data_IF_739558777289
#
_entry.id   IF_739558777289
#
_cell.length_a   1.000
_cell.length_b   1.000
_cell.length_c   1.000
_cell.angle_alpha   90.00
_cell.angle_beta   90.00
_cell.angle_gamma   90.00
#
_symmetry.space_group_name_H-M   'P 1'
#
loop_
_entity.id
_entity.type
_entity.pdbx_description
1 polymer ?
#
# COMPACT_ATOMS: atom_id res chain seq x y z
N UNK A 1 -31.04 19.12 35.51
CA UNK A 1 -30.95 17.68 35.15
C UNK A 1 -30.80 17.13 33.48
N UNK A 2 -30.79 17.83 32.75
CA UNK A 2 -30.45 17.64 31.18
C UNK A 2 -29.00 17.78 30.97
N UNK A 3 -28.22 18.39 31.56
CA UNK A 3 -26.48 18.51 30.84
C UNK A 3 -25.92 17.43 31.09
N UNK A 4 -26.03 16.23 32.30
CA UNK A 4 -25.20 15.00 32.26
C UNK A 4 -25.20 14.00 30.88
N UNK A 5 -26.58 14.18 30.12
CA UNK A 5 -26.73 13.47 29.08
C UNK A 5 -25.85 14.05 28.19
N UNK A 6 -25.78 15.01 28.21
CA UNK A 6 -25.12 15.43 26.94
C UNK A 6 -23.43 15.12 26.81
N UNK A 7 -23.21 15.70 27.93
CA UNK A 7 -21.40 15.65 28.38
C UNK A 7 -21.18 13.78 27.93
N UNK A 8 -21.93 12.57 28.32
CA UNK A 8 -22.14 11.27 28.11
C UNK A 8 -21.92 10.70 26.63
N UNK A 9 -22.85 11.85 25.87
CA UNK A 9 -23.07 11.17 24.55
C UNK A 9 -22.01 12.20 23.84
N UNK A 10 -21.10 13.09 24.61
CA UNK A 10 -20.24 13.82 23.60
C UNK A 10 -19.17 12.40 23.61
N UNK A 11 -19.08 12.52 25.25
CA UNK A 11 -17.34 11.30 25.55
C UNK A 11 -17.60 10.38 24.31
N UNK A 12 -19.89 9.60 24.51
CA UNK A 12 -19.54 8.36 23.76
C UNK A 12 -18.77 8.62 22.31
N UNK A 13 -19.43 9.63 21.80
CA UNK A 13 -19.07 10.08 20.15
C UNK A 13 -17.59 9.87 19.89
N UNK A 14 -16.98 10.60 21.07
CA UNK A 14 -14.94 10.79 20.51
C UNK A 14 -14.53 9.66 20.84
N UNK A 15 -15.25 8.63 21.64
CA UNK A 15 -14.46 7.07 21.49
C UNK A 15 -14.95 6.83 20.59
N UNK A 16 -16.08 6.37 20.32
CA UNK A 16 -16.32 5.87 18.73
C UNK A 16 -15.36 6.27 17.75
N UNK A 17 -15.72 7.67 17.81
CA UNK A 17 -14.67 8.20 16.76
C UNK A 17 -13.12 7.84 16.69
N UNK A 18 -12.56 7.72 17.79
CA UNK A 18 -11.01 7.12 17.87
C UNK A 18 -11.03 5.61 17.41
N UNK A 19 -12.24 4.98 18.37
CA UNK A 19 -12.57 3.45 17.84
C UNK A 19 -12.19 3.32 16.35
N UNK A 20 -13.29 4.18 15.68
CA UNK A 20 -13.54 3.77 13.75
C UNK A 20 -11.84 3.94 13.56
N UNK A 21 -11.08 4.90 13.95
CA UNK A 21 -10.17 5.49 13.19
C UNK A 21 -8.92 4.20 13.27
N UNK A 22 -9.25 3.66 14.54
CA UNK A 22 -8.21 2.68 15.00
C UNK A 22 -8.55 1.71 14.37
N UNK A 23 -9.97 0.94 13.49
CA UNK A 23 -10.06 0.14 13.31
C UNK A 23 -9.76 0.15 11.51
N UNK A 24 -9.57 1.32 10.94
CA UNK A 24 -9.16 1.42 9.88
C UNK A 24 -7.30 1.66 10.10
N UNK A 25 -7.01 2.20 10.40
CA UNK A 25 -5.39 2.19 11.01
C UNK A 25 -5.32 0.58 11.13
N UNK A 26 -6.00 -0.66 11.87
CA UNK A 26 -5.79 -1.77 11.84
C UNK A 26 -6.18 -2.75 10.44
N UNK A 27 -7.00 -2.05 9.75
CA UNK A 27 -7.17 -2.99 8.35
C UNK A 27 -6.20 -2.61 7.70
N UNK A 28 -5.44 -1.12 7.61
CA UNK A 28 -4.44 -0.74 6.62
C UNK A 28 -3.28 -1.65 7.32
N UNK A 29 -2.98 -1.81 8.03
CA UNK A 29 -1.61 -1.94 8.53
C UNK A 29 -1.66 -3.67 8.64
N UNK A 30 -2.49 -4.50 9.18
CA UNK A 30 -3.14 -5.89 9.05
C UNK A 30 -2.75 -6.43 7.47
N UNK A 31 -3.72 -5.50 6.59
CA UNK A 31 -3.34 -5.98 5.47
C UNK A 31 -2.16 -5.82 4.22
N UNK A 32 -1.29 -4.94 4.83
CA UNK A 32 0.02 -4.80 4.26
C UNK A 32 1.17 -5.73 5.21
N UNK A 33 0.43 -5.39 6.19
CA UNK A 33 1.60 -6.31 7.31
C UNK A 33 1.19 -8.10 6.85
N UNK A 34 0.47 -8.49 6.49
CA UNK A 34 0.27 -10.36 6.16
C UNK A 34 1.05 -10.70 4.64
N UNK A 35 0.87 -9.46 4.02
CA UNK A 35 1.39 -9.87 2.45
C UNK A 35 0.43 -10.85 2.00
N UNK A 36 1.41 -10.93 0.41
CA UNK A 36 -0.11 -12.09 -0.57
C UNK A 36 0.06 -13.22 -0.46
N UNK A 37 1.31 -14.30 0.13
CA UNK A 37 1.31 -15.66 0.29
C UNK A 37 0.93 -15.69 1.28
N UNK A 38 0.64 -14.90 2.44
CA UNK A 38 0.59 -15.75 3.59
C UNK A 38 -1.21 -15.46 3.84
N UNK A 39 -1.94 -14.38 3.26
CA UNK A 39 -2.97 -13.80 3.04
C UNK A 39 -3.83 -15.04 2.50
N UNK A 40 -3.20 -15.61 1.03
CA UNK A 40 -3.69 -16.67 0.36
C UNK A 40 -3.33 -18.34 1.39
N UNK A 41 -2.03 -18.39 2.10
CA UNK A 41 -2.29 -18.97 3.56
C UNK A 41 -3.86 -19.38 4.56
N UNK A 42 -4.06 -18.15 4.51
CA UNK A 42 -5.17 -18.13 5.43
C UNK A 42 -6.78 -18.29 4.84
N UNK A 43 -6.66 -18.00 3.40
CA UNK A 43 -7.65 -18.53 2.90
C UNK A 43 -8.21 -19.43 2.45
N UNK A 44 -6.62 -20.32 2.10
CA UNK A 44 -6.56 -21.95 1.71
C UNK A 44 -7.08 -22.13 3.35
N UNK A 45 -6.83 -22.09 4.64
CA UNK A 45 -6.80 -22.33 5.70
C UNK A 45 -8.63 -22.50 6.42
N UNK A 46 -9.19 -21.89 5.43
CA UNK A 46 -10.79 -21.98 5.64
C UNK A 46 -11.45 -21.12 6.71
N UNK A 47 -10.29 -20.34 7.86
CA UNK A 47 -10.22 -19.26 8.40
C UNK A 47 -12.13 -18.32 8.72
N UNK A 48 -12.36 -17.85 9.31
CA UNK A 48 -13.80 -17.14 9.39
C UNK A 48 -12.85 -15.55 8.54
N UNK A 49 -13.70 -14.37 7.88
CA UNK A 49 -12.96 -13.53 7.33
C UNK A 49 -11.82 -13.34 6.01
N UNK A 50 -11.62 -15.01 6.06
CA UNK A 50 -10.39 -15.08 4.46
C UNK A 50 -11.05 -14.99 3.42
N UNK A 51 -12.08 -15.05 3.28
CA UNK A 51 -12.80 -14.77 1.61
C UNK A 51 -12.91 -13.42 1.56
N UNK A 52 -12.70 -12.39 2.89
CA UNK A 52 -13.07 -11.08 1.82
C UNK A 52 -11.29 -10.47 2.27
N UNK A 53 -10.35 -11.40 2.97
CA UNK A 53 -8.72 -10.89 3.18
C UNK A 53 -8.71 -11.35 1.42
N UNK A 54 -8.60 -12.64 1.04
CA UNK A 54 -8.62 -13.37 -0.46
C UNK A 54 -9.16 -12.00 -1.34
N UNK A 55 -10.36 -11.42 -1.41
CA UNK A 55 -10.66 -10.50 -2.26
C UNK A 55 -10.33 -9.11 -2.17
N UNK A 56 -9.54 -9.01 -0.91
CA UNK A 56 -8.98 -7.31 -0.73
C UNK A 56 -7.34 -7.87 -1.35
N UNK A 57 -6.69 -8.57 -1.06
CA UNK A 57 -5.52 -8.93 -1.24
C UNK A 57 -4.98 -9.82 -2.73
N UNK A 58 -6.21 -10.18 -3.50
CA UNK A 58 -5.46 -10.94 -4.48
C UNK A 58 -4.83 -10.50 -5.56
N UNK A 59 -5.19 -8.85 -5.43
CA UNK A 59 -3.98 -8.55 -7.10
C UNK A 59 -3.74 -7.44 -6.52
N UNK A 60 -2.76 -6.49 -6.88
CA UNK A 60 -1.95 -4.96 -6.01
C UNK A 60 -2.95 -4.04 -6.13
N UNK A 61 -4.36 -4.30 -7.10
CA UNK A 61 -4.80 -3.12 -7.44
C UNK A 61 -5.90 -2.99 -6.61
N UNK A 62 -6.23 -3.91 -6.09
CA UNK A 62 -7.45 -4.32 -5.03
C UNK A 62 -7.09 -3.75 -4.11
N UNK A 63 -5.58 -4.17 -3.50
CA UNK A 63 -5.22 -4.23 -2.30
C UNK A 63 -4.81 -2.08 -2.30
N UNK A 64 -4.38 -1.65 -3.26
CA UNK A 64 -4.10 -0.08 -3.49
C UNK A 64 -5.41 0.54 -2.82
N UNK A 65 -6.58 -0.23 -3.46
CA UNK A 65 -7.49 0.61 -3.37
C UNK A 65 -8.36 0.41 -2.01
N UNK A 66 -8.01 -1.27 -1.04
CA UNK A 66 -8.27 -1.17 0.45
C UNK A 66 -7.28 -0.21 0.96
N UNK A 67 -6.14 0.27 0.78
CA UNK A 67 -4.93 1.04 1.39
C UNK A 67 -5.94 2.41 1.41
N UNK A 68 -6.55 3.06 0.08
CA UNK A 68 -7.21 4.19 -0.25
C UNK A 68 -8.41 4.15 0.72
N UNK A 69 -9.20 3.32 0.65
CA UNK A 69 -10.09 3.27 1.43
C UNK A 69 -10.12 3.78 2.86
N UNK A 70 -8.99 2.48 3.81
CA UNK A 70 -8.09 2.97 4.87
C UNK A 70 -8.02 4.21 4.75
N UNK A 71 -7.31 4.86 4.28
CA UNK A 71 -6.65 6.22 4.19
C UNK A 71 -7.87 7.40 4.19
N UNK A 72 -9.17 6.95 3.23
CA UNK A 72 -10.21 8.18 3.69
C UNK A 72 -10.79 8.14 4.60
N UNK A 73 -10.85 6.52 5.45
CA UNK A 73 -11.78 6.30 6.62
C UNK A 73 -11.09 7.15 7.56
N UNK A 74 -9.38 7.14 7.91
CA UNK A 74 -9.08 7.61 8.55
C UNK A 74 -9.03 9.10 8.40
N UNK A 75 -8.39 9.78 7.61
CA UNK A 75 -9.36 11.13 7.15
C UNK A 75 -10.38 11.82 7.93
N UNK A 76 -11.59 10.70 7.48
CA UNK A 76 -12.88 11.26 7.44
C UNK A 76 -13.39 11.47 8.98
N UNK A 77 -12.38 10.02 9.68
CA UNK A 77 -12.73 10.15 10.82
C UNK A 77 -12.43 11.11 11.89
N UNK A 78 -10.68 11.35 11.36
CA UNK A 78 -10.07 12.38 11.77
C UNK A 78 -10.75 13.63 12.01
N UNK A 79 -10.99 14.31 10.78
CA UNK A 79 -11.54 15.99 10.76
C UNK A 79 -12.95 15.63 11.33
N UNK A 80 -13.73 14.24 11.20
CA UNK A 80 -14.93 14.31 12.14
C UNK A 80 -14.48 14.65 13.67
N UNK A 81 -13.74 13.79 13.83
CA UNK A 81 -13.32 14.01 15.78
C UNK A 81 -12.98 14.84 16.06
N UNK A 82 -12.24 16.29 15.19
CA UNK A 82 -12.07 17.23 15.44
C UNK A 82 -12.59 18.32 15.48
N UNK A 83 -13.86 18.26 14.23
CA UNK A 83 -14.69 19.43 13.96
C UNK A 83 -15.76 19.24 15.28
N UNK A 84 -16.10 18.15 15.55
CA UNK A 84 -17.04 17.70 16.86
C UNK A 84 -16.25 18.00 18.07
N UNK A 85 -14.87 17.59 18.45
CA UNK A 85 -14.46 17.87 19.84
C UNK A 85 -14.40 19.90 19.94
N UNK A 86 -14.07 20.56 19.16
CA UNK A 86 -14.36 22.00 18.99
C UNK A 86 -15.93 22.05 19.30
N UNK A 87 -16.94 21.80 18.73
CA UNK A 87 -17.89 22.54 18.78
C UNK A 87 -18.59 21.85 20.07
N UNK A 88 -17.97 21.15 21.09
CA UNK A 88 -18.42 20.00 22.07
C UNK A 88 -18.06 20.98 23.27
N UNK A 89 -16.73 20.97 22.76
CA UNK A 89 -15.33 20.89 24.01
C UNK A 89 -15.13 22.42 24.30
N UNK A 90 -14.90 23.08 23.31
CA UNK A 90 -14.33 24.57 23.17
C UNK A 90 -15.49 25.10 24.12
N UNK A 91 -16.92 25.16 24.00
CA UNK A 91 -16.90 26.17 24.36
C UNK A 91 -17.14 25.99 26.32
N UNK A 92 -16.75 24.71 26.44
CA UNK A 92 -16.90 24.70 28.38
C UNK A 92 -15.58 24.62 28.17
N UNK A 93 -14.45 24.60 27.91
CA UNK A 93 -13.41 25.49 28.13
C UNK A 93 -12.89 26.83 28.06
N UNK A 94 -13.55 27.70 27.62
CA UNK A 94 -13.43 29.28 27.21
C UNK A 94 -13.98 29.84 28.26
N UNK A 95 -14.83 29.45 29.01
CA UNK A 95 -14.99 29.96 30.66
C UNK A 95 -14.17 30.26 31.62
N UNK A 96 -13.59 28.46 31.44
CA UNK A 96 -12.27 28.55 32.53
C UNK A 96 -11.12 29.31 31.86
N UNK A 97 -10.64 29.55 30.58
CA UNK A 97 -9.59 30.59 30.42
C UNK A 97 -9.96 31.54 30.16
N UNK A 98 -11.00 32.30 30.46
CA UNK A 98 -11.48 33.89 30.60
C UNK A 98 -11.37 34.10 32.27
N UNK A 99 -11.34 33.15 32.95
CA UNK A 99 -11.42 33.36 34.08
C UNK A 99 -9.89 33.17 34.78
N UNK A 100 -8.86 32.63 33.97
CA UNK A 100 -7.33 33.37 34.31
C UNK A 100 -7.12 34.70 34.33
N UNK A 101 -8.12 35.85 33.52
CA UNK A 101 -7.51 37.34 33.34
C UNK A 101 -6.77 37.43 32.66
N UNK A 102 -5.80 36.50 31.67
CA UNK A 102 -4.52 36.82 30.69
C UNK A 102 -5.39 37.22 29.40
N UNK A 103 -6.52 37.02 29.16
CA UNK A 103 -6.66 37.44 27.78
C UNK A 103 -8.28 37.82 27.48
N UNK A 104 -8.56 38.76 26.53
CA UNK A 104 -10.23 39.29 26.35
C UNK A 104 -11.00 37.93 25.44
N UNK A 105 -11.93 38.17 25.45
CA UNK A 105 -12.88 37.29 25.28
C UNK A 105 -12.93 36.49 24.02
N UNK A 106 -12.33 37.43 22.96
CA UNK A 106 -12.36 36.55 21.39
C UNK A 106 -10.49 35.72 21.94
N UNK A 107 -10.06 35.91 22.07
CA UNK A 107 -8.57 35.55 22.61
C UNK A 107 -8.62 34.64 23.21
N UNK A 108 -9.31 34.27 24.24
CA UNK A 108 -9.54 33.16 25.36
C UNK A 108 -10.89 32.00 24.04
N UNK A 109 -11.85 32.08 23.47
CA UNK A 109 -12.40 31.49 22.85
C UNK A 109 -11.28 30.62 21.79
N UNK A 110 -10.47 31.57 21.07
CA UNK A 110 -9.75 30.92 19.93
C UNK A 110 -8.41 30.05 20.62
N UNK A 111 -7.89 30.56 21.71
CA UNK A 111 -6.88 29.84 22.70
C UNK A 111 -7.89 28.75 22.70
N UNK A 112 -8.93 28.25 23.47
CA UNK A 112 -9.76 27.32 23.94
C UNK A 112 -10.07 26.26 22.54
N UNK A 113 -9.91 26.74 21.02
CA UNK A 113 -10.17 25.76 20.31
C UNK A 113 -8.61 25.19 19.82
N UNK A 114 -7.69 26.25 19.96
CA UNK A 114 -6.36 25.57 19.65
C UNK A 114 -5.75 24.38 20.84
N UNK A 115 -6.37 24.55 21.90
CA UNK A 115 -6.42 23.55 22.97
C UNK A 115 -6.47 22.43 22.80
N UNK A 116 -7.72 22.21 22.87
CA UNK A 116 -8.88 21.72 22.57
C UNK A 116 -8.48 20.70 20.89
N UNK A 117 -8.23 21.32 19.57
CA UNK A 117 -7.65 20.61 18.80
C UNK A 117 -6.14 19.98 18.97
N UNK A 118 -5.31 20.67 19.27
CA UNK A 118 -3.96 19.97 20.08
C UNK A 118 -4.23 18.66 21.20
N UNK A 119 -5.18 18.86 22.03
CA UNK A 119 -5.46 17.29 23.35
C UNK A 119 -6.23 16.39 22.43
N UNK A 120 -7.11 17.00 21.53
CA UNK A 120 -7.90 15.76 20.89
C UNK A 120 -6.75 15.24 20.00
N UNK A 121 -6.14 15.82 19.63
CA UNK A 121 -6.07 15.21 17.75
C UNK A 121 -4.31 14.31 18.69
N UNK A 122 -3.80 14.81 19.76
CA UNK A 122 -2.67 13.89 20.32
C UNK A 122 -3.37 12.78 21.08
N UNK A 123 -4.78 12.88 21.61
CA UNK A 123 -5.07 11.60 21.99
C UNK A 123 -5.44 11.13 20.43
N UNK A 124 -5.58 11.09 19.96
CA UNK A 124 -6.19 10.70 18.32
C UNK A 124 -4.55 9.70 18.08
N UNK A 125 -4.25 10.96 17.91
CA UNK A 125 -2.34 9.86 17.28
C UNK A 125 -2.48 9.00 18.03
N UNK A 126 -2.13 8.86 19.77
CA UNK A 126 -1.85 7.68 20.09
C UNK A 126 -2.51 6.55 20.66
N UNK A 127 -3.93 6.76 20.72
CA UNK A 127 -4.76 6.05 20.66
C UNK A 127 -5.43 5.26 19.24
N UNK A 128 -5.84 6.49 18.72
CA UNK A 128 -6.53 5.77 17.42
C UNK A 128 -5.73 5.42 15.82
N UNK A 129 -4.09 5.78 16.38
CA UNK A 129 -3.14 5.52 15.51
C UNK A 129 -2.52 4.77 15.92
N UNK A 130 -0.94 5.60 17.02
CA UNK A 130 0.58 5.12 17.26
C UNK A 130 -0.44 3.37 18.01
N UNK A 131 -1.05 3.73 19.39
CA UNK A 131 -1.55 2.36 19.96
C UNK A 131 -1.64 0.79 18.68
N UNK A 132 -2.72 1.25 18.08
CA UNK A 132 -3.96 0.20 17.42
C UNK A 132 -1.90 -0.42 16.44
N UNK A 133 -1.50 0.05 15.99
CA UNK A 133 -0.50 0.37 14.36
C UNK A 133 0.97 -0.18 15.55
N UNK A 134 1.16 -0.47 16.80
CA UNK A 134 2.37 -0.94 17.37
C UNK A 134 1.66 -2.53 17.55
N UNK A 135 0.64 -2.93 17.80
CA UNK A 135 -0.09 -4.08 18.53
C UNK A 135 0.38 -4.66 17.01
N UNK A 136 -0.43 -4.12 15.79
CA UNK A 136 -1.15 -5.18 14.73
C UNK A 136 0.37 -5.69 13.88
N UNK A 137 1.72 -4.61 13.56
CA UNK A 137 3.14 -4.64 12.94
C UNK A 137 3.59 -6.33 13.72
N UNK A 138 3.35 -6.44 15.30
CA UNK A 138 3.83 -7.55 15.76
C UNK A 138 3.12 -8.79 14.95
N UNK A 139 2.06 -9.26 14.77
CA UNK A 139 1.00 -10.26 14.35
C UNK A 139 -0.25 -9.68 13.61
N UNK A 140 0.21 -9.49 12.44
CA UNK A 140 -1.15 -8.89 11.99
C UNK A 140 -1.72 -10.02 10.79
N UNK A 141 -1.64 -11.42 11.11
CA UNK A 141 -2.21 -12.22 10.37
C UNK A 141 -3.75 -12.45 11.10
N UNK A 142 -4.06 -12.77 12.38
CA UNK A 142 -4.86 -12.28 13.02
C UNK A 142 -6.10 -11.51 13.17
N UNK A 143 -5.69 -10.49 12.83
CA UNK A 143 -6.03 -8.87 12.53
C UNK A 143 -6.24 -8.74 10.97
N UNK A 144 -5.91 -9.39 10.16
CA UNK A 144 -6.29 -8.79 8.80
C UNK A 144 -7.64 -9.97 8.78
N UNK A 145 -7.54 -10.87 9.29
CA UNK A 145 -8.48 -11.79 9.00
C UNK A 145 -10.30 -11.09 9.64
N UNK A 146 -9.74 -10.63 10.99
CA UNK A 146 -11.48 -10.25 11.81
C UNK A 146 -11.68 -8.45 10.80
N UNK A 147 -10.66 -7.63 10.60
CA UNK A 147 -11.10 -6.32 9.62
C UNK A 147 -11.20 -6.76 8.37
N UNK A 148 -11.13 -7.77 7.87
CA UNK A 148 -10.89 -8.08 6.29
C UNK A 148 -12.98 -7.48 6.14
N UNK A 149 -13.89 -8.37 6.70
CA UNK A 149 -14.86 -7.75 6.12
C UNK A 149 -15.42 -6.89 6.42
N UNK A 150 -15.24 -6.08 7.61
CA UNK A 150 -15.39 -4.70 7.63
C UNK A 150 -14.77 -3.56 6.86
N UNK A 151 -13.36 -4.17 5.83
CA UNK A 151 -12.99 -3.59 5.55
C UNK A 151 -13.27 -3.64 3.65
N UNK A 152 -13.69 -4.90 3.64
CA UNK A 152 -14.24 -5.21 2.43
C UNK A 152 -15.63 -4.51 1.93
N UNK A 153 -16.26 -4.00 3.07
CA UNK A 153 -17.57 -3.16 3.21
C UNK A 153 -17.13 -1.85 2.92
N UNK A 154 -16.32 -1.25 3.58
CA UNK A 154 -16.32 -0.18 3.52
C UNK A 154 -15.45 0.29 1.84
N UNK A 155 -14.70 -0.48 1.56
CA UNK A 155 -14.43 -0.61 0.07
C UNK A 155 -15.29 -0.43 -0.95
N UNK A 156 -16.20 -0.86 -0.95
CA UNK A 156 -17.42 -0.83 -1.65
C UNK A 156 -18.77 0.10 -1.79
N UNK A 157 -18.99 0.27 -0.53
CA UNK A 157 -19.55 1.93 0.05
C UNK A 157 -18.62 3.16 -0.43
N UNK A 158 -17.13 3.16 -0.39
CA UNK A 158 -16.36 4.44 -0.34
C UNK A 158 -15.65 4.26 -2.01
N UNK A 159 -16.30 3.33 -2.97
CA UNK A 159 -16.00 2.90 -4.49
C UNK A 159 -16.13 4.14 -5.51
N UNK A 160 -17.40 4.80 -5.53
CA UNK A 160 -17.80 6.28 -6.21
C UNK A 160 -16.33 6.81 -5.90
N UNK A 161 -16.45 7.42 -4.20
CA UNK A 161 -15.30 8.43 -4.10
C UNK A 161 -14.10 7.94 -4.56
N UNK A 162 -13.60 6.64 -4.21
CA UNK A 162 -11.95 6.56 -4.70
C UNK A 162 -12.21 6.62 -5.95
N UNK A 163 -13.27 6.15 -6.76
CA UNK A 163 -12.73 6.75 -8.08
C UNK A 163 -12.98 8.19 -8.73
N UNK A 164 -13.61 9.15 -8.24
CA UNK A 164 -13.59 10.35 -8.19
C UNK A 164 -12.18 11.09 -7.62
N UNK A 165 -11.56 10.37 -6.72
CA UNK A 165 -10.22 11.38 -5.98
C UNK A 165 -9.20 10.33 -6.82
N UNK A 166 -9.48 8.72 -7.39
CA UNK A 166 -8.35 8.63 -8.06
C UNK A 166 -8.30 8.90 -9.49
N UNK A 167 -9.47 9.39 -9.92
CA UNK A 167 -9.77 9.57 -11.29
C UNK A 167 -9.06 11.32 -11.16
N UNK A 168 -9.16 11.97 -10.12
CA UNK A 168 -8.93 13.40 -10.14
C UNK A 168 -7.18 13.20 -10.22
N UNK A 169 -6.78 12.62 -9.17
CA UNK A 169 -5.27 12.56 -9.32
C UNK A 169 -4.83 11.87 -10.61
N UNK A 170 -5.30 11.05 -10.95
CA UNK A 170 -4.46 10.36 -12.30
C UNK A 170 -4.88 11.84 -13.79
N UNK A 171 -5.96 12.65 -13.58
CA UNK A 171 -5.98 13.78 -14.31
C UNK A 171 -5.34 15.09 -14.39
N UNK A 172 -4.73 15.27 -12.99
CA UNK A 172 -3.59 16.16 -12.64
C UNK A 172 -1.96 15.38 -12.83
N UNK A 173 -1.86 14.94 -13.07
CA UNK A 173 -0.62 13.03 -13.56
C UNK A 173 -0.78 13.56 -14.92
N UNK A 174 -1.45 13.34 -15.24
CA UNK A 174 -1.95 13.48 -17.19
C UNK A 174 -0.89 14.96 -17.53
N UNK A 175 -1.66 16.07 -16.69
CA UNK A 175 -1.51 17.46 -16.73
C UNK A 175 0.13 17.76 -16.49
N UNK A 176 0.59 17.15 -16.05
CA UNK A 176 2.27 16.86 -15.37
C UNK A 176 2.97 16.09 -16.38
N UNK A 177 2.36 15.26 -17.17
CA UNK A 177 2.96 14.67 -18.46
C UNK A 177 3.32 13.46 -17.77
N UNK A 178 3.05 12.92 -16.66
CA UNK A 178 3.29 11.23 -15.95
C UNK A 178 2.20 10.52 -16.03
N UNK A 179 2.74 9.28 -16.31
CA UNK A 179 1.62 8.30 -16.30
C UNK A 179 0.53 8.19 -15.13
N UNK A 180 -0.71 8.15 -15.23
CA UNK A 180 -1.69 8.00 -14.11
C UNK A 180 -1.23 6.80 -13.47
N UNK A 181 -0.91 5.96 -14.26
CA UNK A 181 -0.36 4.43 -13.09
C UNK A 181 1.06 4.15 -12.98
N UNK A 182 1.62 3.90 -12.23
CA UNK A 182 2.82 2.58 -12.23
C UNK A 182 2.13 1.39 -13.52
N UNK A 183 2.47 2.04 -14.08
CA UNK A 183 2.14 0.73 -14.85
C UNK A 183 3.36 -0.34 -14.94
N UNK A 184 2.83 -1.59 -14.22
CA UNK A 184 4.17 -3.28 -14.39
C UNK A 184 5.31 -2.62 -15.49
N UNK A 185 6.38 -1.97 -14.38
CA UNK A 185 7.20 -1.68 -15.62
C UNK A 185 7.85 -3.02 -16.25
N UNK A 186 8.12 -3.24 -17.30
CA UNK A 186 8.55 -4.17 -18.10
C UNK A 186 9.94 -4.21 -17.06
N UNK A 187 10.11 -5.66 -16.47
CA UNK A 187 11.40 -5.77 -15.66
C UNK A 187 12.18 -5.85 -17.04
N UNK A 188 13.38 -5.12 -16.56
CA UNK A 188 14.69 -5.10 -17.24
C UNK A 188 15.22 -6.47 -17.20
N UNK A 189 16.07 -6.80 -18.42
CA UNK A 189 16.34 -8.63 -18.67
C UNK A 189 17.46 -8.56 -17.23
N UNK A 190 17.66 -7.47 -16.76
CA UNK A 190 18.86 -7.92 -15.39
C UNK A 190 17.90 -8.04 -14.41
N UNK A 191 16.93 -7.46 -14.00
CA UNK A 191 15.85 -7.74 -13.25
C UNK A 191 15.05 -9.05 -13.29
N UNK A 192 15.07 -9.06 -14.07
CA UNK A 192 14.06 -10.71 -14.21
C UNK A 192 15.74 -11.67 -13.91
N UNK A 193 16.65 -11.36 -14.27
CA UNK A 193 17.77 -12.22 -14.15
C UNK A 193 18.46 -12.39 -12.70
N UNK A 194 17.73 -11.18 -11.69
CA UNK A 194 17.95 -11.51 -10.34
C UNK A 194 16.90 -12.21 -9.48
N UNK A 195 15.51 -11.63 -9.98
CA UNK A 195 14.51 -12.17 -9.48
C UNK A 195 14.64 -13.73 -9.53
N UNK A 196 15.07 -14.52 -10.88
CA UNK A 196 15.30 -15.98 -11.12
C UNK A 196 16.59 -16.46 -10.16
N UNK A 197 17.88 -15.79 -10.05
CA UNK A 197 18.58 -16.41 -9.21
C UNK A 197 18.33 -16.21 -7.34
N UNK A 198 17.58 -15.68 -7.19
CA UNK A 198 16.84 -15.28 -6.09
C UNK A 198 15.80 -16.28 -5.97
N UNK A 199 15.40 -16.47 -7.01
CA UNK A 199 13.97 -17.76 -6.89
C UNK A 199 14.94 -19.30 -7.00
N UNK A 200 15.90 -19.14 -7.42
CA UNK A 200 16.65 -20.86 -6.92
C UNK A 200 17.68 -20.68 -5.57
N UNK A 201 17.96 -19.14 -5.44
CA UNK A 201 18.63 -19.35 -3.81
C UNK A 201 17.16 -20.05 -2.95
N UNK A 202 16.39 -18.98 -2.91
CA UNK A 202 14.99 -19.68 -1.86
C UNK A 202 14.66 -20.97 -1.93
N UNK A 203 15.26 -22.22 -3.43
CA UNK A 203 14.79 -23.47 -3.48
C UNK A 203 13.91 -24.00 -4.25
N UNK A 204 13.13 -22.72 -4.42
CA UNK A 204 11.50 -22.36 -5.69
C UNK A 204 12.17 -22.93 -6.60
N UNK A 205 12.96 -22.92 -7.59
CA UNK A 205 13.35 -23.12 -8.66
C UNK A 205 14.81 -24.52 -8.55
N UNK A 206 14.51 -25.22 -9.49
CA UNK A 206 16.21 -25.69 -9.31
C UNK A 206 16.78 -25.63 -10.09
N UNK A 207 18.10 -25.71 -9.97
CA UNK A 207 19.11 -25.22 -10.46
C UNK A 207 19.30 -25.13 -12.26
N UNK A 208 19.12 -26.88 -12.37
CA UNK A 208 18.37 -26.92 -14.23
C UNK A 208 17.77 -25.84 -14.85
N UNK A 209 16.48 -25.10 -13.65
CA UNK A 209 15.53 -24.67 -14.55
C UNK A 209 15.96 -23.23 -14.13
N UNK A 210 16.41 -22.66 -13.38
CA UNK A 210 17.34 -21.17 -13.46
C UNK A 210 17.76 -21.42 -14.76
N UNK A 211 18.99 -22.03 -15.00
CA UNK A 211 19.64 -21.69 -15.99
C UNK A 211 19.37 -21.98 -17.39
N UNK A 212 18.43 -22.93 -17.37
CA UNK A 212 17.72 -22.48 -18.59
C UNK A 212 16.57 -21.27 -18.78
N UNK A 213 16.30 -20.85 -17.83
CA UNK A 213 15.49 -19.45 -17.87
C UNK A 213 16.81 -18.71 -18.28
N UNK A 214 17.70 -18.45 -17.76
CA UNK A 214 18.93 -17.22 -17.44
C UNK A 214 19.65 -17.34 -18.70
N UNK A 215 19.60 -18.67 -19.68
CA UNK A 215 19.88 -18.80 -21.14
C UNK A 215 18.83 -18.25 -22.24
N UNK A 216 17.55 -18.38 -21.77
CA UNK A 216 16.76 -17.93 -22.65
C UNK A 216 16.83 -16.22 -22.71
N UNK A 217 16.34 -15.69 -21.27
CA UNK A 217 16.43 -14.21 -21.58
C UNK A 217 17.84 -13.54 -21.64
N UNK A 218 18.93 -13.91 -21.55
CA UNK A 218 20.29 -14.03 -22.03
C UNK A 218 19.81 -13.72 -24.07
N UNK A 219 19.31 -15.23 -24.34
CA UNK A 219 19.36 -15.34 -25.73
C UNK A 219 18.76 -14.19 -26.53
N UNK A 220 17.74 -13.50 -26.08
CA UNK A 220 16.59 -12.53 -26.49
C UNK A 220 17.51 -10.96 -26.44
N UNK A 221 18.56 -10.95 -25.58
CA UNK A 221 19.24 -10.16 -25.73
C UNK A 221 20.74 -10.02 -26.56
N UNK A 222 20.98 -11.26 -26.81
CA UNK A 222 22.30 -11.34 -28.29
C UNK A 222 21.66 -10.97 -29.56
N UNK A 223 22.81 -10.60 -30.10
CA UNK A 223 22.89 -10.22 -31.66
C UNK A 223 23.84 -11.01 -32.21
N UNK A 224 23.65 -10.69 -33.45
CA UNK A 224 24.71 -11.90 -34.36
C UNK A 224 25.75 -11.53 -34.42
N UNK A 225 26.02 -10.53 -34.14
CA UNK A 225 27.83 -10.15 -33.55
C UNK A 225 28.29 -10.51 -32.58
N UNK A 226 27.26 -10.87 -31.55
CA UNK A 226 27.76 -12.02 -30.08
C UNK A 226 27.65 -12.79 -30.40
N UNK A 227 27.61 -13.64 -31.26
CA UNK A 227 27.46 -14.95 -31.47
C UNK A 227 28.35 -15.40 -32.80
N UNK A 228 28.63 -14.37 -33.62
CA UNK A 228 29.20 -14.61 -34.85
C UNK A 228 31.00 -15.21 -34.74
N UNK A 229 31.08 -15.59 -35.78
CA UNK A 229 32.72 -16.54 -36.40
C UNK A 229 33.01 -14.60 -36.60
N UNK A 230 34.41 -14.26 -35.69
CA UNK A 230 35.08 -12.62 -36.07
C UNK A 230 35.58 -13.33 -37.75
N UNK A 231 35.29 -12.31 -38.82
CA UNK A 231 35.99 -12.48 -40.26
C UNK A 231 37.68 -13.19 -39.87
N UNK A 232 38.25 -12.71 -39.40
CA UNK A 232 39.59 -12.84 -39.10
C UNK A 232 40.12 -14.66 -39.17
N UNK A 233 39.13 -15.30 -38.44
CA UNK A 233 38.78 -16.34 -38.32
C UNK A 233 37.79 -17.10 -38.89
N UNK A 234 37.24 -16.70 -39.89
CA UNK A 234 36.61 -17.37 -41.23
C UNK A 234 37.39 -17.44 -41.90
N UNK A 235 37.69 -19.64 -42.27
CA UNK A 235 37.79 -20.03 -43.26
C UNK A 235 37.13 -19.75 -44.50
N UNK A 236 37.85 -19.52 -45.21
CA UNK A 236 36.75 -18.91 -46.68
C UNK A 236 37.94 -19.40 -47.94
N UNK A 237 37.00 -19.89 -48.76
CA UNK A 237 38.38 -20.26 -49.69
C UNK A 237 37.64 -20.05 -51.07
N UNK A 238 38.32 -19.33 -52.04
CA UNK A 238 38.63 -18.42 -53.14
C UNK A 238 37.46 -19.43 -54.37
N UNK A 239 36.38 -18.39 -54.83
CA UNK A 239 35.13 -18.76 -55.93
C UNK A 239 35.96 -19.69 -56.95
N UNK A 240 37.49 -19.56 -57.12
CA UNK A 240 38.25 -20.19 -58.22
C UNK A 240 39.02 -21.61 -57.70
N UNK A 241 38.46 -21.84 -56.38
CA UNK A 241 39.21 -23.50 -55.65
C UNK A 241 38.65 -24.34 -56.52
N UNK A 242 39.79 -25.62 -56.80
CA UNK A 242 39.26 -26.90 -56.84
C UNK A 242 38.61 -27.78 -56.16
N UNK A 243 38.03 -28.88 -56.31
CA UNK A 243 37.52 -29.84 -55.41
C UNK A 243 38.66 -30.33 -54.97
N UNK A 244 39.84 -30.56 -54.97
CA UNK A 244 40.72 -31.14 -54.68
C UNK A 244 41.18 -30.09 -53.13
N UNK A 245 40.98 -28.62 -53.52
CA UNK A 245 41.37 -27.60 -52.55
C UNK A 245 39.65 -27.70 -51.10
N UNK A 246 38.91 -28.35 -51.88
CA UNK A 246 37.57 -27.77 -51.09
C UNK A 246 37.87 -29.12 -50.05
N UNK A 247 38.47 -30.20 -50.46
CA UNK A 247 38.65 -31.31 -49.61
C UNK A 247 39.56 -31.32 -48.44
N UNK A 248 40.31 -30.83 -48.96
CA UNK A 248 41.75 -30.21 -47.50
C UNK A 248 40.88 -29.58 -47.02
N UNK A 249 40.25 -28.59 -47.01
CA UNK A 249 39.08 -27.22 -46.13
C UNK A 249 38.85 -28.47 -44.87
N UNK A 250 37.84 -29.35 -45.41
CA UNK A 250 36.70 -30.16 -44.56
C UNK A 250 37.31 -31.08 -43.35
N UNK A 251 38.46 -31.33 -43.91
CA UNK A 251 38.91 -33.07 -43.27
C UNK A 251 39.83 -32.51 -42.11
#
# INVERSE_FOLDING_TARGET
MGYAGGELIAFLVIVFLVGVNALYVAAEYATVGVGRTRARSLVQEGLPGGAALGKLTSDPVRLDRAITACQIGISVSSLSLGAYSQIVLAPALAPWLAGWGLWGDITSHSLAVAVVLAATSSLQIVFGEQLPKSIIVRNPSPWALRVAPALWLSVWVMTPLIAFLSGSAGFLLRLGGLPSRPGTQPHSPAEIGWIVAQSARSGVLRPEQSERLRNAIQFAARTARDVMVPRVQVEALPITASVDDVRACIT
#
